data_IF_684092997605
#
_entry.id   IF_684092997605
#
_cell.length_a   1.000
_cell.length_b   1.000
_cell.length_c   1.000
_cell.angle_alpha   90.00
_cell.angle_beta   90.00
_cell.angle_gamma   90.00
#
_symmetry.space_group_name_H-M   'P 1'
#
loop_
_entity.id
_entity.type
_entity.pdbx_description
1 polymer ?
#
# COMPACT_ATOMS: atom_id res chain seq x y z
N UNK A 1 2.98 1.68 -13.89
CA UNK A 1 2.10 0.44 -13.19
C UNK A 1 3.38 0.08 -11.82
N UNK A 2 4.05 -0.22 -11.29
CA UNK A 2 4.59 -0.41 -10.11
C UNK A 2 4.67 0.58 -8.98
N UNK A 3 5.51 1.59 -10.01
CA UNK A 3 5.91 2.96 -9.34
C UNK A 3 4.15 3.31 -8.99
N UNK A 4 3.24 3.73 -9.62
CA UNK A 4 1.81 4.09 -9.02
C UNK A 4 1.10 3.16 -8.17
N UNK A 5 1.46 1.81 -8.26
CA UNK A 5 1.03 1.26 -6.94
C UNK A 5 1.83 1.46 -5.24
N UNK A 6 3.24 1.68 -5.87
CA UNK A 6 4.18 2.12 -4.59
C UNK A 6 3.59 3.32 -4.22
N UNK A 7 3.29 4.20 -4.96
CA UNK A 7 2.80 5.89 -4.28
C UNK A 7 1.47 5.46 -3.65
N UNK A 8 0.47 4.49 -4.54
CA UNK A 8 -0.67 4.73 -3.64
C UNK A 8 -0.52 3.92 -2.58
N UNK A 9 0.09 2.42 -1.88
CA UNK A 9 0.85 1.89 -0.42
C UNK A 9 1.14 3.01 0.40
N UNK A 10 2.43 3.94 -0.46
CA UNK A 10 2.66 4.90 0.39
C UNK A 10 1.88 6.38 0.57
N UNK A 11 1.52 7.02 -0.11
CA UNK A 11 0.34 7.62 0.58
C UNK A 11 -0.84 7.53 0.81
N UNK A 12 -1.57 6.21 1.20
CA UNK A 12 -2.26 5.45 2.17
C UNK A 12 -1.56 4.97 3.27
N UNK A 13 -0.22 4.80 3.73
CA UNK A 13 0.49 4.50 4.84
C UNK A 13 0.65 5.92 5.19
N UNK A 14 1.17 6.83 5.13
CA UNK A 14 0.85 8.02 5.17
C UNK A 14 -0.13 9.33 5.92
N UNK A 15 -1.35 8.41 5.25
CA UNK A 15 -2.65 9.02 5.36
C UNK A 15 -3.23 8.67 6.80
N UNK A 16 -3.21 7.31 7.13
CA UNK A 16 -2.94 6.93 8.76
C UNK A 16 -2.24 7.11 9.52
N UNK A 17 -0.85 6.78 9.26
CA UNK A 17 0.04 7.54 10.14
C UNK A 17 0.10 8.85 10.93
N UNK A 18 -0.49 9.84 9.38
CA UNK A 18 -1.31 10.90 9.98
C UNK A 18 -2.70 11.30 11.17
N UNK A 19 -3.21 10.10 10.53
CA UNK A 19 -4.53 9.91 11.30
C UNK A 19 -4.48 9.25 12.81
N UNK A 20 -3.35 8.18 12.87
CA UNK A 20 -2.57 7.78 14.35
C UNK A 20 -1.89 8.70 14.90
N UNK A 21 -1.31 9.66 14.22
CA UNK A 21 -0.09 10.46 14.99
C UNK A 21 1.22 9.14 15.31
N UNK A 22 1.39 8.62 14.36
CA UNK A 22 2.26 7.64 14.35
C UNK A 22 3.39 8.29 13.80
N UNK A 23 4.87 7.73 14.19
CA UNK A 23 5.55 8.81 13.39
C UNK A 23 6.66 7.80 12.38
N UNK A 24 6.15 7.89 10.61
CA UNK A 24 6.51 7.64 10.11
C UNK A 24 7.97 6.68 9.78
N UNK A 25 9.13 7.45 10.58
CA UNK A 25 10.12 7.12 10.58
C UNK A 25 10.62 5.96 11.67
N UNK A 26 9.64 5.43 12.48
CA UNK A 26 9.52 4.39 13.63
C UNK A 26 8.62 3.13 12.69
N UNK A 27 9.54 2.15 12.72
CA UNK A 27 9.15 0.92 11.57
C UNK A 27 7.68 -0.02 12.71
N UNK A 28 8.18 0.27 14.38
CA UNK A 28 7.36 -0.28 15.39
C UNK A 28 5.40 0.47 14.89
N UNK A 29 5.61 2.02 15.04
CA UNK A 29 4.66 2.36 15.20
C UNK A 29 3.94 2.47 13.72
N UNK A 30 4.40 2.55 12.20
CA UNK A 30 4.42 2.52 10.91
C UNK A 30 3.48 1.04 11.00
N UNK A 31 4.30 0.06 11.44
CA UNK A 31 3.60 -1.27 11.68
C UNK A 31 2.07 -1.36 12.59
N UNK A 32 2.39 -0.37 13.84
CA UNK A 32 1.46 -1.10 14.41
C UNK A 32 0.04 -0.44 14.15
N UNK A 33 0.28 1.04 13.47
CA UNK A 33 -1.16 1.64 12.83
C UNK A 33 -1.39 1.18 11.63
N UNK A 34 -0.83 0.57 10.34
CA UNK A 34 -1.40 -0.21 9.79
C UNK A 34 -1.73 -1.28 9.79
N UNK A 35 -1.97 -2.37 10.96
CA UNK A 35 -2.42 -3.14 11.32
C UNK A 35 -3.96 -2.65 11.79
N UNK A 36 -4.34 -2.19 12.13
CA UNK A 36 -5.72 -1.53 12.40
C UNK A 36 -6.23 -1.42 10.87
N UNK A 37 -5.81 -1.04 9.91
CA UNK A 37 -6.09 -0.71 8.72
C UNK A 37 -5.74 -1.75 7.55
N UNK A 38 -5.48 -3.04 7.65
CA UNK A 38 -4.64 -3.49 6.59
C UNK A 38 -5.91 -3.98 5.86
N UNK A 39 -7.42 -4.03 6.35
CA UNK A 39 -8.56 -4.86 5.67
C UNK A 39 -9.11 -3.45 4.78
N UNK A 40 -8.37 -2.37 4.88
CA UNK A 40 -9.02 -1.18 4.05
C UNK A 40 -7.98 -1.04 2.38
N UNK A 41 -6.96 -1.63 3.17
CA UNK A 41 -6.06 -1.37 1.70
C UNK A 41 -6.54 -1.71 0.19
N UNK A 42 -7.39 -3.10 0.19
CA UNK A 42 -7.80 -3.54 -1.05
C UNK A 42 -8.96 -3.38 -1.59
N UNK A 43 -9.92 -2.78 -0.70
CA UNK A 43 -10.78 -1.71 -1.46
C UNK A 43 -10.54 -0.41 -1.78
N UNK A 44 -9.39 0.29 -0.85
CA UNK A 44 -9.20 1.19 -1.35
C UNK A 44 -8.18 1.09 -3.09
N UNK A 45 -7.42 0.41 -2.94
CA UNK A 45 -6.75 -0.04 -4.47
C UNK A 45 -7.68 -0.46 -5.27
N UNK A 46 -8.30 -1.39 -5.21
CA UNK A 46 -9.05 -1.69 -6.27
C UNK A 46 -10.04 -0.28 -6.77
N UNK A 47 -10.26 0.56 -6.36
CA UNK A 47 -10.99 2.25 -6.71
C UNK A 47 -9.75 2.31 -7.65
N UNK A 48 -8.42 2.20 -7.85
CA UNK A 48 -7.19 2.86 -8.68
C UNK A 48 -8.04 3.01 -10.03
N UNK A 49 -7.02 3.76 -10.53
CA UNK A 49 -6.83 3.49 -12.51
C UNK A 49 -6.51 2.37 -12.64
N UNK A 50 -4.99 2.38 -11.85
CA UNK A 50 -3.67 0.78 -12.10
C UNK A 50 -4.73 -0.20 -11.80
N UNK A 51 -5.68 -0.44 -10.76
CA UNK A 51 -6.10 -1.41 -10.90
C UNK A 51 -7.31 -1.79 -11.87
N UNK A 52 -7.99 -0.45 -12.25
CA UNK A 52 -9.18 -0.83 -13.31
C UNK A 52 -8.48 -1.45 -15.07
N UNK A 53 -7.00 -0.83 -14.99
CA UNK A 53 -6.19 -1.37 -16.67
C UNK A 53 -6.00 -2.42 -16.54
N UNK A 54 -5.92 -3.26 -15.54
CA UNK A 54 -5.09 -4.55 -15.01
C UNK A 54 -5.78 -5.38 -14.48
N UNK A 55 -7.10 -5.39 -13.70
CA UNK A 55 -7.69 -6.82 -13.33
C UNK A 55 -7.97 -7.44 -14.32
N UNK A 56 -7.89 -8.69 -14.38
CA UNK A 56 -8.51 -9.88 -15.11
C UNK A 56 -8.09 -9.58 -16.57
N UNK A 57 -6.79 -8.68 -16.62
CA UNK A 57 -6.01 -8.42 -18.46
C UNK A 57 -4.56 -8.69 -18.18
N UNK A 58 -4.37 -8.65 -19.14
CA UNK A 58 -2.74 -8.83 -19.55
C UNK A 58 -1.73 -8.17 -18.38
N UNK A 59 -2.14 -7.27 -17.76
CA UNK A 59 -1.03 -6.72 -16.58
C UNK A 59 -1.71 -7.17 -15.31
N UNK A 60 -2.43 -8.64 -15.10
CA UNK A 60 -2.88 -8.82 -13.67
C UNK A 60 -2.02 -9.47 -12.76
N UNK A 61 -0.87 -10.00 -13.68
CA UNK A 61 -0.19 -11.05 -12.98
C UNK A 61 0.82 -9.81 -11.99
N UNK A 62 1.37 -8.92 -13.21
CA UNK A 62 2.01 -8.35 -12.35
C UNK A 62 1.95 -6.38 -11.61
N UNK A 63 0.43 -6.29 -11.43
CA UNK A 63 0.00 -5.79 -10.75
C UNK A 63 -0.44 -6.62 -9.59
N UNK A 64 -0.74 -7.48 -9.21
CA UNK A 64 -0.99 -8.83 -8.27
C UNK A 64 0.90 -8.44 -7.55
N UNK A 65 1.53 -9.04 -8.30
CA UNK A 65 2.59 -9.00 -7.57
C UNK A 65 3.58 -7.67 -6.94
N UNK A 66 3.51 -6.49 -7.60
CA UNK A 66 3.88 -5.46 -7.23
C UNK A 66 2.90 -4.57 -6.12
N UNK A 67 1.58 -5.29 -5.65
CA UNK A 67 0.73 -4.82 -4.78
C UNK A 67 1.42 -5.77 -3.83
N UNK A 68 1.52 -7.06 -3.42
CA UNK A 68 2.20 -8.15 -3.05
C UNK A 68 3.47 -7.51 -2.52
N UNK A 69 4.43 -7.36 -2.81
CA UNK A 69 5.59 -6.64 -2.54
C UNK A 69 5.49 -5.24 -1.29
N UNK A 70 4.53 -4.18 -2.40
CA UNK A 70 4.06 -3.05 -1.16
C UNK A 70 3.30 -3.50 0.05
N UNK A 71 2.46 -4.46 -0.07
CA UNK A 71 1.46 -4.79 1.19
C UNK A 71 2.70 -5.84 2.02
N UNK A 72 3.44 -6.36 1.96
CA UNK A 72 4.62 -6.90 2.46
C UNK A 72 5.59 -5.95 3.27
N UNK A 73 5.71 -4.69 2.62
CA UNK A 73 6.59 -3.57 3.11
C UNK A 73 6.20 -2.69 4.40
N UNK A 74 5.01 -3.10 4.23
CA UNK A 74 3.80 -2.41 5.09
C UNK A 74 3.62 -3.15 6.48
N UNK A 75 3.43 -4.64 6.39
CA UNK A 75 3.56 -5.52 7.65
C UNK A 75 5.33 -5.32 8.06
N UNK A 76 6.06 -4.91 7.36
CA UNK A 76 7.26 -5.22 8.01
C UNK A 76 7.72 -3.49 8.30
N UNK A 77 6.63 -2.78 8.71
CA UNK A 77 6.93 -1.26 9.03
C UNK A 77 7.38 -0.20 8.10
N UNK A 78 7.90 -0.68 6.82
CA UNK A 78 8.51 -0.09 5.77
C UNK A 78 7.41 0.96 4.73
N UNK A 79 7.91 2.02 4.54
CA UNK A 79 6.78 2.74 3.64
C UNK A 79 7.83 2.53 2.47
N UNK A 80 6.78 2.11 0.85
CA UNK A 80 6.91 1.99 -0.05
C UNK A 80 8.43 3.01 -1.04
N UNK A 81 9.33 2.65 -1.30
CA UNK A 81 10.12 3.73 -2.25
C UNK A 81 9.44 4.09 -3.79
N UNK A 82 9.48 5.46 -4.03
CA UNK A 82 8.89 5.61 -5.34
C UNK A 82 9.33 6.73 -6.02
#
# INVERSE_FOLDING_TARGET
>A
MEKEIATFFRDFALRILTMEHADPNSPREVKQALVNHFEEIYPAFAMTEVFKLNFEKAGHDKMVEAYKANFSLLLLGKLPEV
#
